data_IF_023284466659
#
_entry.id   IF_023284466659
#
_cell.length_a   1.000
_cell.length_b   1.000
_cell.length_c   1.000
_cell.angle_alpha   90.00
_cell.angle_beta   90.00
_cell.angle_gamma   90.00
#
_symmetry.space_group_name_H-M   'P 1'
#
loop_
_entity.id
_entity.type
_entity.pdbx_description
1 polymer ?
#
# COMPACT_ATOMS: atom_id res chain seq x y z
N UNK A 1 -22.32 19.00 -45.32
CA UNK A 1 -22.57 20.47 -45.95
C UNK A 1 -22.79 21.15 -44.28
N UNK A 2 -21.47 22.51 -44.29
CA UNK A 2 -21.99 23.14 -43.87
C UNK A 2 -20.30 23.76 -43.10
N UNK A 3 -19.12 23.72 -43.16
CA UNK A 3 -17.85 24.64 -42.72
C UNK A 3 -18.32 26.22 -42.95
N UNK A 4 -17.49 26.76 -42.72
CA UNK A 4 -16.33 26.96 -41.78
C UNK A 4 -16.58 28.77 -41.02
N UNK A 5 -15.89 28.49 -39.73
CA UNK A 5 -15.55 30.03 -38.95
C UNK A 5 -14.21 29.84 -38.17
N UNK A 6 -13.40 30.62 -39.31
CA UNK A 6 -11.89 31.11 -38.88
C UNK A 6 -12.47 32.58 -38.13
N UNK A 7 -11.94 32.87 -37.32
CA UNK A 7 -11.98 33.97 -36.41
C UNK A 7 -10.45 33.98 -35.19
N UNK A 8 -9.57 34.68 -36.71
CA UNK A 8 -8.14 35.14 -36.10
C UNK A 8 -8.72 36.35 -34.81
N UNK A 9 -8.00 36.73 -33.71
CA UNK A 9 -7.80 37.78 -32.63
C UNK A 9 -6.19 38.29 -32.75
N UNK A 10 -6.42 39.11 -32.94
CA UNK A 10 -4.25 39.68 -32.91
C UNK A 10 -4.15 40.00 -31.03
N UNK A 11 -2.49 40.13 -31.72
CA UNK A 11 -1.51 40.28 -30.21
C UNK A 11 -1.61 41.33 -29.81
N UNK A 12 -1.86 41.18 -28.38
CA UNK A 12 -1.77 42.25 -27.41
C UNK A 12 -0.16 42.22 -27.61
N UNK A 13 0.88 43.08 -27.59
CA UNK A 13 1.58 43.71 -26.74
C UNK A 13 1.46 43.99 -25.12
N UNK A 14 2.00 42.95 -24.45
CA UNK A 14 2.51 43.57 -23.23
C UNK A 14 4.13 44.01 -23.26
N UNK A 15 3.88 45.46 -22.78
CA UNK A 15 5.05 46.32 -22.45
C UNK A 15 4.98 46.40 -21.25
N UNK A 16 5.98 46.32 -20.81
CA UNK A 16 6.40 46.31 -19.14
C UNK A 16 7.15 45.07 -18.26
N UNK A 17 8.55 45.41 -17.53
CA UNK A 17 8.78 44.26 -17.21
C UNK A 17 10.43 45.22 -16.86
N UNK A 18 10.84 45.91 -17.04
CA UNK A 18 12.03 46.00 -16.46
C UNK A 18 12.49 46.14 -15.25
N UNK A 19 12.74 44.68 -14.67
CA UNK A 19 13.12 44.28 -13.25
C UNK A 19 14.11 43.29 -13.65
N UNK A 20 15.60 43.07 -13.81
CA UNK A 20 16.31 42.31 -12.98
C UNK A 20 17.58 42.04 -13.96
N UNK A 21 18.33 43.24 -14.22
CA UNK A 21 19.94 42.95 -15.13
C UNK A 21 20.55 43.60 -13.51
N UNK A 22 20.30 41.95 -13.07
CA UNK A 22 21.59 41.71 -11.83
C UNK A 22 22.45 40.71 -12.47
N UNK A 23 23.78 41.04 -12.35
CA UNK A 23 25.13 40.62 -12.19
C UNK A 23 25.49 39.27 -13.44
N UNK A 24 25.06 40.34 -14.43
CA UNK A 24 26.65 40.10 -15.84
C UNK A 24 27.99 39.71 -14.98
N UNK A 25 27.94 38.91 -14.35
CA UNK A 25 29.41 38.86 -13.60
C UNK A 25 30.46 38.89 -14.83
N UNK A 26 31.18 39.83 -14.29
CA UNK A 26 32.64 40.12 -15.29
C UNK A 26 33.23 39.54 -15.88
N UNK A 27 33.29 39.50 -16.96
CA UNK A 27 34.10 37.90 -18.15
C UNK A 27 35.55 38.55 -17.83
N UNK A 28 36.24 38.10 -17.32
CA UNK A 28 37.89 38.59 -17.15
C UNK A 28 38.18 38.59 -18.18
N UNK A 29 39.16 39.98 -18.63
CA UNK A 29 39.06 40.30 -20.27
C UNK A 29 39.75 39.12 -20.60
N UNK A 30 39.91 38.68 -22.14
CA UNK A 30 40.41 38.05 -22.82
C UNK A 30 41.99 38.41 -22.54
N UNK A 31 43.30 37.73 -22.16
CA UNK A 31 44.30 38.25 -22.16
C UNK A 31 44.94 38.44 -23.24
N UNK A 32 45.40 39.19 -23.17
CA UNK A 32 46.20 39.66 -23.98
C UNK A 32 47.46 38.87 -24.30
N UNK A 33 47.74 38.16 -25.26
CA UNK A 33 48.61 37.60 -25.50
C UNK A 33 49.62 38.56 -26.19
N UNK A 34 50.72 38.25 -24.81
CA UNK A 34 52.00 38.55 -24.78
C UNK A 34 52.98 38.58 -26.03
N UNK A 35 52.77 39.48 -27.11
CA UNK A 35 53.80 39.16 -27.97
C UNK A 35 54.93 39.38 -27.68
N UNK A 36 55.36 37.45 -27.43
CA UNK A 36 56.95 37.28 -27.67
C UNK A 36 56.75 35.77 -28.10
N UNK A 37 56.21 35.42 -29.24
CA UNK A 37 56.64 34.31 -29.90
C UNK A 37 56.09 34.56 -31.73
N UNK A 38 57.07 33.93 -32.59
CA UNK A 38 57.24 33.71 -33.70
C UNK A 38 56.05 33.83 -34.48
N UNK A 39 54.96 34.63 -34.90
CA UNK A 39 53.87 34.67 -35.80
C UNK A 39 53.52 33.84 -36.78
N UNK A 40 52.64 32.83 -36.01
CA UNK A 40 52.24 31.73 -37.07
C UNK A 40 50.84 32.83 -37.41
N UNK A 41 51.13 33.51 -38.37
CA UNK A 41 49.76 33.94 -39.19
C UNK A 41 48.54 33.17 -39.12
N UNK A 42 47.42 33.44 -38.54
CA UNK A 42 45.94 32.51 -38.85
C UNK A 42 46.07 32.56 -40.17
N UNK A 43 46.04 31.08 -40.35
CA UNK A 43 45.63 30.64 -41.73
C UNK A 43 44.01 31.45 -42.29
N UNK A 44 43.31 31.61 -41.48
CA UNK A 44 41.83 32.43 -42.11
C UNK A 44 42.09 33.82 -42.22
N UNK A 45 42.80 34.76 -41.42
CA UNK A 45 42.61 36.09 -41.19
C UNK A 45 44.05 36.76 -42.15
N UNK A 46 45.04 35.96 -42.07
CA UNK A 46 46.13 36.02 -42.39
C UNK A 46 46.84 37.21 -41.48
N UNK A 47 46.40 37.12 -40.81
CA UNK A 47 47.08 38.21 -39.66
C UNK A 47 46.14 39.62 -39.32
N UNK A 48 44.80 40.11 -40.45
CA UNK A 48 44.04 41.18 -40.32
C UNK A 48 43.14 40.94 -39.82
N UNK A 49 42.90 39.96 -38.66
CA UNK A 49 41.48 40.21 -37.75
C UNK A 49 40.14 40.30 -38.22
N UNK A 50 40.00 40.19 -39.89
CA UNK A 50 38.79 40.20 -40.50
C UNK A 50 38.38 39.18 -41.28
N UNK A 51 37.92 38.22 -41.24
CA UNK A 51 37.42 37.16 -41.51
C UNK A 51 36.48 37.33 -43.06
N UNK A 52 36.87 36.72 -44.45
CA UNK A 52 36.09 36.75 -45.94
C UNK A 52 35.20 36.36 -45.64
N UNK A 53 33.95 37.34 -46.37
CA UNK A 53 32.91 37.34 -46.68
C UNK A 53 32.04 35.92 -46.87
N UNK A 54 33.17 34.53 -47.67
CA UNK A 54 32.23 33.71 -48.21
C UNK A 54 33.35 32.78 -47.09
N UNK A 55 33.46 32.37 -46.07
CA UNK A 55 34.08 31.84 -45.20
C UNK A 55 33.38 31.82 -43.92
N UNK A 56 32.32 32.71 -43.36
CA UNK A 56 31.49 32.97 -41.88
C UNK A 56 31.00 31.80 -41.86
N UNK A 57 29.98 31.13 -42.98
CA UNK A 57 28.99 29.93 -42.87
C UNK A 57 30.25 28.56 -42.23
N UNK A 58 30.96 28.25 -42.35
CA UNK A 58 32.38 27.07 -42.28
C UNK A 58 32.58 27.68 -40.62
N UNK A 59 32.95 28.61 -39.85
CA UNK A 59 33.19 28.92 -38.38
C UNK A 59 32.56 27.71 -37.59
N UNK A 60 33.51 27.33 -37.31
CA UNK A 60 33.55 25.98 -36.35
C UNK A 60 34.35 26.72 -34.93
N UNK A 61 33.50 27.15 -34.39
CA UNK A 61 34.12 27.20 -32.58
C UNK A 61 34.85 25.70 -31.94
N UNK A 62 36.19 25.85 -32.03
CA UNK A 62 36.90 25.09 -31.51
C UNK A 62 36.95 25.04 -30.92
N UNK A 63 35.75 24.71 -29.43
CA UNK A 63 36.47 24.78 -27.83
C UNK A 63 37.59 23.60 -27.38
N UNK A 64 38.30 23.78 -27.28
CA UNK A 64 40.07 23.02 -26.38
C UNK A 64 38.75 21.97 -25.55
N UNK A 65 39.07 20.62 -25.44
CA UNK A 65 38.61 19.81 -24.44
C UNK A 65 38.59 19.67 -23.02
N UNK A 66 40.21 20.44 -23.41
CA UNK A 66 40.49 21.00 -21.68
C UNK A 66 39.93 22.23 -21.11
N UNK A 67 39.34 22.72 -21.18
CA UNK A 67 38.40 23.86 -21.16
C UNK A 67 37.79 23.56 -19.92
N UNK A 68 38.19 24.68 -18.55
CA UNK A 68 37.86 24.74 -17.48
C UNK A 68 36.34 24.79 -17.12
N UNK A 69 35.66 25.76 -18.34
CA UNK A 69 34.34 25.57 -18.23
C UNK A 69 33.24 24.44 -18.66
N UNK A 70 34.27 23.68 -19.72
CA UNK A 70 33.06 21.94 -20.02
C UNK A 70 33.64 21.29 -18.73
N UNK A 71 34.65 20.76 -17.55
CA UNK A 71 34.73 20.07 -16.71
C UNK A 71 33.50 20.75 -15.30
N UNK A 72 32.67 19.22 -15.64
CA UNK A 72 31.72 19.41 -14.65
C UNK A 72 31.86 19.40 -13.31
N UNK A 73 31.55 20.25 -12.98
CA UNK A 73 31.75 20.49 -11.43
C UNK A 73 30.57 19.60 -10.39
N UNK A 74 31.99 18.87 -10.00
CA UNK A 74 31.29 18.09 -8.99
C UNK A 74 29.71 17.28 -9.45
N UNK A 75 29.33 17.30 -10.86
CA UNK A 75 28.00 16.71 -11.18
C UNK A 75 27.92 15.20 -10.93
N UNK A 76 29.09 14.54 -10.91
CA UNK A 76 29.22 13.02 -10.44
C UNK A 76 28.29 12.51 -9.16
N UNK A 77 28.76 14.08 -8.14
CA UNK A 77 28.66 13.95 -7.12
C UNK A 77 27.08 14.12 -7.16
N UNK A 78 26.74 15.09 -7.49
CA UNK A 78 24.93 15.81 -7.76
C UNK A 78 24.48 14.55 -7.60
N UNK A 79 24.81 13.97 -8.95
CA UNK A 79 23.63 12.81 -9.61
C UNK A 79 23.82 11.51 -8.15
N UNK A 80 24.80 11.23 -7.87
CA UNK A 80 24.94 10.13 -7.13
C UNK A 80 24.00 10.39 -5.85
N UNK A 81 23.99 11.62 -5.15
CA UNK A 81 23.37 12.27 -4.26
C UNK A 81 21.65 11.99 -4.83
N UNK A 82 21.13 12.69 -5.57
CA UNK A 82 20.27 12.46 -6.53
C UNK A 82 19.70 11.07 -7.01
N UNK A 83 20.48 10.47 -6.97
CA UNK A 83 19.99 8.58 -7.38
C UNK A 83 19.88 8.11 -5.63
N UNK A 84 20.79 8.49 -4.80
CA UNK A 84 20.49 7.74 -3.56
C UNK A 84 19.43 8.59 -2.87
N UNK A 85 19.36 9.81 -3.11
CA UNK A 85 17.93 9.95 -1.82
C UNK A 85 16.42 9.56 -3.26
N UNK A 86 16.80 9.08 -4.52
CA UNK A 86 15.12 8.88 -5.33
C UNK A 86 15.46 7.26 -4.72
N UNK A 87 16.39 6.66 -4.52
CA UNK A 87 16.15 5.08 -3.91
C UNK A 87 15.70 5.27 -2.64
N UNK A 88 16.45 6.20 -1.77
CA UNK A 88 15.92 6.08 -0.42
C UNK A 88 14.23 6.34 -0.27
N UNK A 89 13.51 7.35 -0.89
CA UNK A 89 12.53 7.87 -1.38
C UNK A 89 11.76 5.89 -2.20
N UNK A 90 12.21 5.76 -2.74
CA UNK A 90 11.57 4.26 -3.16
C UNK A 90 11.42 3.77 -2.22
N UNK A 91 12.57 3.48 -1.43
CA UNK A 91 12.57 2.14 -0.41
C UNK A 91 11.68 2.69 0.78
N UNK A 92 11.89 4.09 1.05
CA UNK A 92 10.32 4.04 2.31
C UNK A 92 9.02 3.97 1.66
N UNK A 93 9.24 4.20 0.06
CA UNK A 93 7.00 3.97 -0.21
C UNK A 93 7.19 2.51 -0.31
N UNK A 94 8.04 1.62 -0.65
CA UNK A 94 8.02 0.47 -0.66
C UNK A 94 7.81 -0.46 0.71
N UNK A 95 8.30 0.27 1.91
CA UNK A 95 8.16 -0.41 2.96
C UNK A 95 6.85 0.42 3.66
N UNK A 96 6.13 1.09 3.36
CA UNK A 96 5.35 2.10 4.34
C UNK A 96 3.68 1.49 3.61
N UNK A 97 4.00 1.03 1.91
CA UNK A 97 2.96 0.75 1.32
C UNK A 97 2.80 -1.24 1.34
N UNK A 98 3.98 -1.75 1.51
CA UNK A 98 3.93 -3.32 1.29
C UNK A 98 3.00 -3.63 1.92
N UNK A 99 2.12 -4.49 1.67
CA UNK A 99 0.82 -5.21 2.70
C UNK A 99 1.41 -6.32 3.79
N UNK A 100 1.07 -5.44 4.68
CA UNK A 100 1.44 -6.32 5.95
C UNK A 100 0.41 -7.26 6.28
N UNK A 101 0.76 -8.36 7.11
CA UNK A 101 -0.72 -9.32 7.47
C UNK A 101 -1.62 -8.78 8.41
N UNK A 102 -2.95 -9.27 8.06
CA UNK A 102 -3.88 -8.71 9.18
C UNK A 102 -4.28 -10.35 9.78
N UNK A 103 -4.46 -10.10 11.02
CA UNK A 103 -4.12 -11.04 11.88
C UNK A 103 -5.62 -11.27 12.50
N UNK A 104 -6.18 -13.05 12.38
CA UNK A 104 -7.67 -12.86 13.22
C UNK A 104 -7.01 -14.23 14.18
N UNK A 105 -7.42 -13.61 15.63
CA UNK A 105 -6.80 -14.78 16.92
C UNK A 105 -7.96 -14.61 17.92
N UNK A 106 -8.26 -15.87 17.77
CA UNK A 106 -9.29 -16.23 18.46
C UNK A 106 -8.88 -16.15 20.18
N UNK A 107 -10.24 -15.58 20.97
CA UNK A 107 -9.93 -15.45 22.43
C UNK A 107 -10.64 -16.03 23.08
N UNK A 108 -11.62 -16.18 23.45
CA UNK A 108 -12.31 -16.94 24.28
C UNK A 108 -14.02 -17.11 24.03
N UNK A 109 -14.46 -18.28 24.36
CA UNK A 109 -15.68 -18.72 23.98
C UNK A 109 -16.69 -17.58 25.31
N UNK A 110 -17.15 -16.83 25.17
CA UNK A 110 -18.23 -16.18 26.24
C UNK A 110 -19.63 -16.40 26.72
N UNK A 111 -20.03 -17.37 25.87
CA UNK A 111 -21.20 -17.57 26.60
C UNK A 111 -21.81 -18.88 25.38
N UNK A 112 -22.01 -19.60 26.16
CA UNK A 112 -23.31 -21.00 25.56
C UNK A 112 -24.28 -21.02 25.54
N UNK A 113 -25.33 -21.24 25.07
CA UNK A 113 -26.97 -21.08 25.34
C UNK A 113 -27.02 -22.19 24.69
N UNK A 114 -28.04 -23.32 25.37
CA UNK A 114 -28.78 -24.42 24.67
C UNK A 114 -30.60 -24.43 25.02
N UNK A 115 -30.63 -24.52 23.62
CA UNK A 115 -32.15 -25.06 23.84
C UNK A 115 -32.75 -26.28 23.08
N UNK A 116 -33.10 -27.13 23.71
CA UNK A 116 -33.81 -28.38 23.54
C UNK A 116 -34.84 -28.57 23.11
N UNK A 117 -35.48 -28.39 21.69
CA UNK A 117 -36.70 -28.67 21.25
C UNK A 117 -36.59 -30.38 20.81
N UNK A 118 -37.62 -31.27 20.33
CA UNK A 118 -38.36 -32.18 20.26
C UNK A 118 -37.57 -32.98 19.15
N UNK A 119 -36.94 -32.55 18.41
CA UNK A 119 -36.31 -32.98 17.04
C UNK A 119 -35.03 -32.29 17.03
N UNK A 120 -34.65 -31.37 17.42
CA UNK A 120 -33.21 -30.59 17.84
C UNK A 120 -32.54 -30.21 18.58
N UNK A 121 -31.23 -29.90 18.87
CA UNK A 121 -30.18 -29.46 20.46
C UNK A 121 -30.01 -27.86 19.24
N UNK A 122 -30.60 -26.46 19.57
CA UNK A 122 -30.17 -25.41 18.85
C UNK A 122 -29.02 -25.01 20.16
N UNK A 123 -27.86 -24.92 19.68
CA UNK A 123 -26.86 -24.13 20.43
C UNK A 123 -26.82 -22.79 20.03
N UNK A 124 -26.78 -21.57 20.84
CA UNK A 124 -26.09 -20.25 20.50
C UNK A 124 -24.30 -20.15 21.30
N UNK A 125 -23.49 -20.21 20.05
CA UNK A 125 -22.56 -20.06 20.96
C UNK A 125 -21.77 -18.73 20.66
N UNK A 126 -21.65 -17.90 21.36
CA UNK A 126 -20.83 -16.40 21.61
C UNK A 126 -19.52 -16.47 21.96
N UNK A 127 -18.69 -16.04 20.66
CA UNK A 127 -17.29 -15.70 20.50
C UNK A 127 -16.48 -14.57 20.68
N UNK A 128 -15.46 -14.33 20.97
CA UNK A 128 -15.03 -13.41 21.21
C UNK A 128 -13.23 -13.55 20.20
N UNK A 129 -12.76 -12.46 19.24
CA UNK A 129 -11.99 -12.83 18.38
C UNK A 129 -11.21 -11.55 18.60
N UNK A 130 -10.19 -11.01 18.03
CA UNK A 130 -9.41 -9.94 18.17
C UNK A 130 -8.72 -10.34 16.57
N UNK A 131 -9.37 -9.13 15.87
CA UNK A 131 -8.24 -8.34 14.61
C UNK A 131 -7.63 -7.52 14.60
N UNK A 132 -6.46 -7.98 13.89
CA UNK A 132 -5.15 -6.89 14.20
C UNK A 132 -4.71 -6.42 13.11
N UNK A 133 -4.72 -5.19 12.55
CA UNK A 133 -4.23 -4.34 11.47
C UNK A 133 -2.61 -4.13 11.64
N UNK A 134 -1.78 -5.41 10.89
CA UNK A 134 -0.05 -4.69 11.40
C UNK A 134 0.68 -3.53 10.00
N UNK A 135 -0.81 -3.41 9.51
CA UNK A 135 -0.20 -2.20 8.04
C UNK A 135 -0.26 -1.32 8.37
N UNK A 136 0.13 0.06 7.81
CA UNK A 136 0.39 1.39 7.98
C UNK A 136 -1.03 2.36 7.38
N UNK A 137 -1.94 1.66 6.73
CA UNK A 137 -3.10 2.21 5.87
C UNK A 137 -3.99 1.52 6.85
N UNK A 138 -5.19 1.80 6.71
CA UNK A 138 -6.79 1.70 7.11
C UNK A 138 -7.19 0.32 6.19
N UNK A 139 -7.48 -1.07 6.98
CA UNK A 139 -8.03 -2.22 6.22
C UNK A 139 -9.55 -2.19 6.32
N UNK A 140 -10.43 -2.28 5.56
CA UNK A 140 -11.92 -2.36 5.79
C UNK A 140 -11.94 -3.88 5.68
N UNK A 141 -12.57 -4.67 6.75
CA UNK A 141 -13.39 -5.99 7.26
C UNK A 141 -14.57 -6.10 6.55
N UNK A 142 -14.63 -6.73 4.59
CA UNK A 142 -15.69 -6.53 4.21
C UNK A 142 -16.89 -7.78 4.74
N UNK A 143 -16.28 -8.95 4.77
CA UNK A 143 -17.20 -9.68 5.27
C UNK A 143 -16.20 -10.97 6.32
N UNK A 144 -17.11 -11.51 7.36
CA UNK A 144 -16.50 -12.92 8.19
C UNK A 144 -17.79 -14.01 7.88
N UNK A 145 -17.43 -15.05 7.26
CA UNK A 145 -17.64 -16.51 7.47
C UNK A 145 -17.03 -17.39 8.14
N UNK A 146 -17.78 -17.79 8.78
CA UNK A 146 -18.10 -19.01 10.17
C UNK A 146 -18.07 -20.10 9.87
N UNK A 147 -17.77 -20.62 9.79
CA UNK A 147 -18.33 -22.60 9.72
C UNK A 147 -18.21 -23.07 10.77
N UNK A 148 -19.02 -23.72 11.27
CA UNK A 148 -18.92 -24.44 12.54
C UNK A 148 -19.05 -26.21 12.60
N UNK A 149 -18.23 -27.19 12.63
CA UNK A 149 -17.91 -28.38 12.01
C UNK A 149 -17.65 -29.28 13.56
N UNK A 150 -18.32 -30.56 13.40
CA UNK A 150 -18.44 -31.23 14.61
C UNK A 150 -18.45 -32.48 13.85
N UNK A 151 -17.08 -33.69 14.14
CA UNK A 151 -16.30 -34.65 13.96
C UNK A 151 -17.04 -34.18 12.20
N UNK A 152 -16.02 -33.26 11.61
CA UNK A 152 -16.10 -33.16 9.85
C UNK A 152 -17.54 -32.45 9.33
N UNK A 153 -18.92 -32.73 10.50
CA UNK A 153 -19.95 -32.43 9.97
C UNK A 153 -20.02 -30.38 9.78
N UNK A 154 -20.81 -30.14 8.82
CA UNK A 154 -21.24 -28.58 8.81
C UNK A 154 -22.35 -28.72 9.68
N UNK A 155 -22.37 -28.11 10.87
CA UNK A 155 -23.41 -27.58 11.71
C UNK A 155 -23.94 -26.46 11.84
N UNK A 156 -23.21 -25.81 11.29
CA UNK A 156 -23.61 -24.36 11.51
C UNK A 156 -22.92 -23.51 10.61
N UNK A 157 -23.35 -22.60 9.51
CA UNK A 157 -22.39 -20.88 8.98
C UNK A 157 -23.16 -20.22 9.04
N UNK A 158 -21.88 -19.28 9.56
CA UNK A 158 -23.25 -17.53 9.71
C UNK A 158 -22.05 -16.63 8.47
N UNK A 159 -22.55 -15.57 8.38
CA UNK A 159 -21.60 -14.53 7.48
C UNK A 159 -22.20 -13.91 7.85
N UNK A 160 -21.08 -12.50 8.36
CA UNK A 160 -21.23 -11.29 8.51
C UNK A 160 -20.69 -10.41 7.66
N UNK A 161 -21.79 -9.28 7.33
CA UNK A 161 -20.93 -8.64 6.41
C UNK A 161 -20.86 -6.88 6.90
N UNK A 162 -20.06 -6.38 6.54
CA UNK A 162 -19.81 -4.93 7.04
C UNK A 162 -19.24 -4.33 8.54
N UNK A 163 -18.21 -5.39 8.61
CA UNK A 163 -17.71 -5.33 9.80
C UNK A 163 -17.29 -4.30 10.65
N UNK A 164 -16.49 -3.88 9.63
CA UNK A 164 -15.58 -2.68 10.53
C UNK A 164 -13.89 -2.41 9.72
N UNK A 165 -13.77 -1.58 10.04
CA UNK A 165 -12.33 -0.36 9.42
C UNK A 165 -11.63 -0.43 10.50
N UNK A 166 -10.16 -1.03 10.22
CA UNK A 166 -9.20 -0.95 11.36
C UNK A 166 -8.45 0.06 10.84
N UNK A 167 -7.98 0.87 11.42
CA UNK A 167 -6.89 1.80 11.29
C UNK A 167 -5.96 1.31 11.39
N UNK A 168 -4.82 2.24 10.82
CA UNK A 168 -2.92 1.67 11.01
C UNK A 168 -2.73 0.99 12.26
N UNK A 169 -1.98 0.00 12.22
CA UNK A 169 -1.31 -0.48 13.61
C UNK A 169 -2.48 -0.71 14.27
N UNK A 170 -3.34 -0.97 14.37
CA UNK A 170 -4.75 -1.20 15.46
C UNK A 170 -5.37 -2.55 15.70
N UNK A 171 -5.49 -2.77 16.75
CA UNK A 171 -6.43 -3.82 17.36
C UNK A 171 -8.08 -3.61 17.74
N UNK A 172 -8.69 -4.64 17.67
CA UNK A 172 -10.36 -4.50 17.58
C UNK A 172 -10.68 -6.08 17.99
N UNK A 173 -11.48 -5.94 19.14
CA UNK A 173 -12.12 -6.74 19.41
C UNK A 173 -13.34 -7.05 18.86
N UNK A 174 -13.75 -8.15 18.38
CA UNK A 174 -14.89 -8.39 18.19
C UNK A 174 -15.68 -9.52 18.73
N UNK A 175 -17.04 -8.95 18.90
CA UNK A 175 -17.76 -10.99 19.11
C UNK A 175 -19.41 -10.86 18.28
N UNK A 176 -19.05 -12.02 18.25
CA UNK A 176 -20.46 -12.67 17.42
C UNK A 176 -20.78 -14.26 17.80
N UNK A 177 -22.02 -14.27 17.92
CA UNK A 177 -23.00 -15.33 18.26
C UNK A 177 -23.04 -16.11 16.73
N UNK A 178 -22.70 -17.37 16.89
CA UNK A 178 -22.75 -18.77 16.52
C UNK A 178 -24.38 -19.58 16.48
N UNK A 179 -25.22 -20.12 15.44
CA UNK A 179 -26.04 -20.01 15.59
C UNK A 179 -25.89 -21.73 14.92
N UNK A 180 -26.05 -23.07 16.17
CA UNK A 180 -25.70 -24.38 15.64
C UNK A 180 -26.95 -25.05 15.67
N UNK A 181 -27.58 -25.48 15.02
CA UNK A 181 -28.79 -26.54 15.13
C UNK A 181 -28.33 -27.67 14.91
N UNK A 182 -27.88 -28.65 16.08
CA UNK A 182 -27.82 -29.99 15.73
C UNK A 182 -28.96 -30.75 15.37
N UNK A 183 -28.80 -30.81 14.09
CA UNK A 183 -30.06 -32.12 13.44
C UNK A 183 -29.92 -33.57 13.23
N UNK A 184 -28.48 -34.05 13.74
CA UNK A 184 -27.58 -35.41 13.61
C UNK A 184 -28.28 -36.22 15.20
N UNK A 185 -29.40 -37.58 14.62
CA UNK A 185 -30.06 -37.80 15.81
C UNK A 185 -29.19 -38.15 16.67
N UNK A 186 -27.69 -38.65 16.49
CA UNK A 186 -26.92 -39.40 17.50
C UNK A 186 -26.41 -38.24 18.30
N UNK A 187 -25.99 -37.04 17.71
CA UNK A 187 -25.74 -35.86 18.53
C UNK A 187 -26.69 -35.26 19.48
N UNK A 188 -27.92 -35.47 19.01
CA UNK A 188 -28.65 -34.71 19.65
C UNK A 188 -29.47 -35.78 21.07
N UNK A 189 -29.59 -37.29 20.65
CA UNK A 189 -29.31 -38.29 21.98
C UNK A 189 -28.44 -38.18 22.88
N UNK A 190 -26.89 -37.52 22.58
CA UNK A 190 -26.36 -37.18 23.57
C UNK A 190 -26.03 -36.41 24.37
N UNK A 191 -26.20 -34.88 23.72
CA UNK A 191 -26.75 -33.69 24.26
C UNK A 191 -28.08 -33.77 25.10
N UNK A 192 -28.76 -34.45 24.90
CA UNK A 192 -30.10 -34.82 26.09
C UNK A 192 -30.17 -36.02 26.56
N UNK A 193 -29.23 -36.65 26.85
CA UNK A 193 -29.27 -37.84 27.52
C UNK A 193 -28.72 -37.43 28.79
N UNK A 194 -29.92 -37.91 30.03
CA UNK A 194 -29.44 -37.88 31.46
C UNK A 194 -28.30 -38.78 32.22
N UNK A 195 -28.46 -39.82 31.37
CA UNK A 195 -27.49 -41.02 31.29
C UNK A 195 -25.98 -40.48 31.64
N UNK A 196 -25.55 -39.90 30.58
CA UNK A 196 -24.47 -38.95 30.67
C UNK A 196 -23.87 -37.98 31.21
N UNK A 197 -22.75 -38.06 32.17
CA UNK A 197 -22.67 -36.75 32.86
C UNK A 197 -22.00 -35.76 32.19
N UNK A 198 -21.23 -35.64 31.06
CA UNK A 198 -20.21 -35.13 30.64
C UNK A 198 -20.56 -35.08 28.88
N UNK A 199 -21.40 -33.72 28.34
CA UNK A 199 -21.88 -33.37 27.48
C UNK A 199 -20.75 -32.29 26.20
N UNK A 200 -19.59 -32.79 26.56
CA UNK A 200 -18.63 -31.97 25.45
C UNK A 200 -18.60 -31.96 24.04
N UNK A 201 -18.81 -31.24 23.42
CA UNK A 201 -18.81 -31.36 22.07
C UNK A 201 -17.58 -30.68 21.59
N UNK A 202 -16.62 -31.30 20.62
CA UNK A 202 -15.72 -31.12 20.25
C UNK A 202 -15.76 -30.05 18.86
N UNK A 203 -15.47 -28.99 18.85
CA UNK A 203 -16.41 -27.76 17.62
C UNK A 203 -15.05 -27.23 17.20
N UNK A 204 -14.84 -27.88 15.76
CA UNK A 204 -13.99 -26.96 14.73
C UNK A 204 -14.77 -25.94 14.17
N UNK A 205 -13.98 -24.71 14.55
CA UNK A 205 -14.41 -23.58 13.27
C UNK A 205 -13.66 -22.92 12.53
N UNK A 206 -14.20 -23.05 11.20
CA UNK A 206 -13.15 -22.36 9.86
C UNK A 206 -13.63 -20.90 9.45
N UNK A 207 -13.05 -19.51 10.08
CA UNK A 207 -13.29 -19.06 9.99
C UNK A 207 -12.48 -17.97 8.58
N UNK A 208 -13.23 -17.94 7.82
CA UNK A 208 -12.91 -16.86 6.65
C UNK A 208 -13.28 -15.41 6.67
N UNK A 209 -12.14 -14.76 7.00
CA UNK A 209 -12.11 -13.08 6.86
C UNK A 209 -11.63 -12.63 5.16
N UNK A 210 -12.75 -11.49 4.44
CA UNK A 210 -12.14 -10.77 3.32
C UNK A 210 -12.50 -9.74 3.61
N UNK A 211 -11.32 -9.13 3.34
CA UNK A 211 -10.47 -7.61 3.51
C UNK A 211 -10.04 -6.84 2.64
N UNK A 212 -10.48 -5.80 2.64
CA UNK A 212 -9.96 -4.83 1.34
C UNK A 212 -8.84 -3.69 1.48
N UNK A 213 -7.58 -3.64 1.30
CA UNK A 213 -6.80 -2.65 1.35
C UNK A 213 -6.16 -2.25 0.37
N UNK A 214 -6.12 -0.66 -0.14
CA UNK A 214 -5.53 -0.15 -0.96
C UNK A 214 -6.48 -0.76 -2.66
N UNK A 215 -7.52 -0.87 -2.35
CA UNK A 215 -8.34 -1.40 -3.21
C UNK A 215 -7.95 -2.32 -3.83
N UNK A 216 -7.11 -3.74 -3.28
CA UNK A 216 -6.84 -4.99 -3.05
C UNK A 216 -8.14 -6.04 -2.37
N UNK A 217 -8.18 -6.45 -2.47
CA UNK A 217 -8.81 -8.04 -1.71
C UNK A 217 -8.11 -8.98 -1.68
N UNK A 218 -7.77 -9.24 0.26
CA UNK A 218 -7.36 -10.38 0.59
C UNK A 218 -8.10 -10.90 1.36
N UNK A 219 -8.14 -12.71 1.54
CA UNK A 219 -8.72 -13.39 2.61
C UNK A 219 -7.91 -13.97 2.96
N UNK A 220 -8.13 -13.85 4.44
CA UNK A 220 -7.63 -14.70 5.34
C UNK A 220 -8.28 -15.59 6.39
N UNK A 221 -7.73 -16.83 6.20
CA UNK A 221 -8.43 -18.21 6.93
C UNK A 221 -7.69 -18.56 8.12
N UNK A 222 -8.38 -19.01 8.89
CA UNK A 222 -8.28 -19.20 10.70
C UNK A 222 -9.07 -20.68 10.78
N UNK A 223 -8.62 -21.78 11.25
CA UNK A 223 -9.16 -22.71 11.58
C UNK A 223 -8.49 -22.77 13.19
N UNK A 224 -10.16 -23.15 14.28
CA UNK A 224 -9.62 -22.76 16.41
C UNK A 224 -10.81 -24.51 16.21
N UNK A 225 -10.21 -24.67 17.71
CA UNK A 225 -11.21 -25.57 18.11
C UNK A 225 -11.41 -25.20 19.47
N UNK A 226 -12.81 -25.67 19.54
CA UNK A 226 -13.60 -25.26 21.36
C UNK A 226 -14.07 -26.17 21.89
N UNK A 227 -14.02 -26.85 23.03
CA UNK A 227 -14.98 -27.04 23.43
C UNK A 227 -15.86 -26.58 23.95
N UNK A 228 -17.40 -26.90 23.94
CA UNK A 228 -18.42 -26.25 24.58
C UNK A 228 -19.52 -27.94 25.08
N UNK A 229 -20.19 -27.21 25.73
CA UNK A 229 -21.07 -28.34 26.95
C UNK A 229 -22.04 -28.25 26.23
N UNK A 230 -22.85 -29.06 25.75
CA UNK A 230 -24.10 -28.79 25.06
C UNK A 230 -25.67 -29.65 25.55
N UNK A 231 -24.58 -30.15 26.95
CA UNK A 231 -25.66 -30.79 28.26
C UNK A 231 -26.64 -29.17 28.90
N UNK A 232 -26.42 -28.07 28.94
CA UNK A 232 -26.52 -27.33 29.74
C UNK A 232 -25.73 -25.71 29.02
N UNK A 233 -26.77 -24.25 29.50
CA UNK A 233 -25.86 -23.14 29.28
C UNK A 233 -24.95 -22.93 30.46
N UNK A 234 -23.81 -22.56 29.61
CA UNK A 234 -22.41 -21.63 30.80
C UNK A 234 -22.71 -20.23 30.09
N UNK A 235 -22.18 -19.63 31.01
CA UNK A 235 -22.34 -18.07 30.94
C UNK A 235 -20.46 -17.97 31.59
N UNK A 236 -19.81 -18.97 31.70
CA UNK A 236 -18.13 -18.45 32.36
C UNK A 236 -17.26 -18.47 30.88
N UNK A 237 -17.13 -17.46 31.12
CA UNK A 237 -15.61 -17.25 29.51
C UNK A 237 -14.72 -18.87 29.57
N UNK A 238 -14.46 -19.16 28.90
CA UNK A 238 -13.27 -19.86 28.49
C UNK A 238 -12.09 -19.55 27.97
N UNK A 239 -10.82 -19.99 27.41
CA UNK A 239 -9.91 -19.56 26.59
C UNK A 239 -10.25 -20.39 25.42
N UNK A 240 -10.37 -19.98 23.46
CA UNK A 240 -10.07 -21.14 22.59
C UNK A 240 -8.57 -21.36 22.70
N UNK A 241 -8.08 -22.61 22.10
CA UNK A 241 -7.41 -23.06 21.83
C UNK A 241 -7.10 -23.50 20.05
#
# INVERSE_FOLDING_TARGET
MVTPGRNSKPAEALTGGEESAKTLRHFPPYGSMNRRSSADSCPTCRGTGQIPRGQQDQLVAVIPCNDVRLKPRRTKLTVCISMGLCLFVCCLILFFLFPRSVTLTPVSVQSVMVYFSPDKVQMEVTNLVNITNNNFASVTVVDLTIQSLVSYIVVGKTRISNLTTLHARTQKSYTFTIDLPITDEGLNFYCKSSTIKIHTLFLELQMTMNISYLSHMEQVSLDTFEYVDCGRNSTIPHPVR
#
